data_IF_230727150692
#
_entry.id   IF_230727150692
#
_cell.length_a   1.000
_cell.length_b   1.000
_cell.length_c   1.000
_cell.angle_alpha   90.00
_cell.angle_beta   90.00
_cell.angle_gamma   90.00
#
_symmetry.space_group_name_H-M   'P 1'
#
loop_
_entity.id
_entity.type
_entity.pdbx_description
1 polymer ?
#
# COMPACT_ATOMS: atom_id res chain seq x y z
N UNK A 1 -27.10 2.50 23.82
CA UNK A 1 -27.14 3.46 24.84
C UNK A 1 -25.97 4.30 25.00
N UNK A 2 -26.24 5.97 25.29
CA UNK A 2 -25.15 6.96 25.18
C UNK A 2 -24.78 6.47 27.04
N UNK A 3 -23.93 6.49 27.67
CA UNK A 3 -23.43 6.77 29.21
C UNK A 3 -23.55 7.98 29.58
N UNK A 4 -24.91 8.92 30.32
CA UNK A 4 -24.69 10.23 30.55
C UNK A 4 -24.41 11.38 31.65
N UNK A 5 -22.70 10.36 31.46
CA UNK A 5 -22.01 11.02 32.78
C UNK A 5 -21.02 11.75 32.01
N UNK A 6 -20.70 11.67 30.92
CA UNK A 6 -19.06 12.27 30.71
C UNK A 6 -19.13 13.27 29.67
N UNK A 7 -19.65 15.08 30.32
CA UNK A 7 -19.82 15.98 30.10
C UNK A 7 -17.96 16.83 30.45
N UNK A 8 -17.44 16.33 31.06
CA UNK A 8 -16.26 16.97 31.77
C UNK A 8 -15.07 16.10 31.85
N UNK A 9 -14.63 15.54 30.25
CA UNK A 9 -13.32 15.44 29.81
C UNK A 9 -12.29 16.80 29.64
N UNK A 10 -12.33 17.76 31.08
CA UNK A 10 -11.49 18.58 31.23
C UNK A 10 -9.87 18.51 30.39
N UNK A 11 -10.09 19.12 29.15
CA UNK A 11 -8.78 19.26 28.21
C UNK A 11 -7.84 19.94 29.27
N UNK A 12 -6.97 18.49 29.83
CA UNK A 12 -5.68 18.77 30.68
C UNK A 12 -4.71 19.21 29.40
N UNK A 13 -3.89 20.28 29.80
CA UNK A 13 -2.99 21.01 29.08
C UNK A 13 -1.55 20.72 28.34
N UNK A 14 -1.78 19.50 28.94
CA UNK A 14 -0.19 18.72 28.15
C UNK A 14 -0.03 17.18 27.77
N UNK A 15 -1.44 17.06 27.51
CA UNK A 15 -1.85 15.47 27.16
C UNK A 15 -1.38 15.55 25.63
N UNK A 16 -0.04 14.66 24.90
CA UNK A 16 -0.02 15.00 23.83
C UNK A 16 -1.48 14.60 22.92
N UNK A 17 -2.05 14.73 22.10
CA UNK A 17 -3.18 14.29 21.39
C UNK A 17 -2.73 13.30 20.82
N UNK A 18 -2.83 12.15 21.02
CA UNK A 18 -2.44 10.98 20.06
C UNK A 18 -2.68 11.01 18.50
N UNK A 19 -1.89 11.49 17.82
CA UNK A 19 -1.38 11.49 16.27
C UNK A 19 -2.78 10.84 15.75
N UNK A 20 -3.77 11.15 15.23
CA UNK A 20 -4.51 10.20 14.72
C UNK A 20 -4.09 8.95 13.61
N UNK A 21 -4.05 8.07 13.75
CA UNK A 21 -3.18 7.32 12.93
C UNK A 21 -3.99 7.21 11.39
N UNK A 22 -4.14 8.03 10.47
CA UNK A 22 -4.33 7.66 9.16
C UNK A 22 -4.08 8.71 8.21
N UNK A 23 -4.72 8.37 7.39
CA UNK A 23 -4.39 9.87 6.26
C UNK A 23 -5.24 10.75 6.73
N UNK A 24 -4.85 11.65 6.07
CA UNK A 24 -5.87 13.32 6.60
C UNK A 24 -7.56 12.98 5.81
N UNK A 25 -8.41 13.62 6.24
CA UNK A 25 -10.09 13.75 5.40
C UNK A 25 -9.79 15.07 4.40
N UNK A 26 -10.54 14.23 3.15
CA UNK A 26 -10.77 15.44 2.22
C UNK A 26 -11.82 16.11 2.52
N UNK A 27 -11.80 17.44 2.32
CA UNK A 27 -12.78 18.44 3.26
C UNK A 27 -13.48 18.33 4.29
N UNK A 28 -12.76 17.49 5.14
CA UNK A 28 -13.32 17.40 6.68
C UNK A 28 -14.38 15.98 5.96
N UNK A 29 -14.03 15.27 5.05
CA UNK A 29 -14.72 14.33 5.04
C UNK A 29 -13.79 13.06 5.60
N UNK A 30 -13.90 12.06 6.38
CA UNK A 30 -13.62 10.37 6.51
C UNK A 30 -13.68 10.03 4.98
N UNK A 31 -12.76 9.32 4.40
CA UNK A 31 -12.57 8.06 3.63
C UNK A 31 -13.14 6.81 3.91
N UNK A 32 -13.83 5.84 3.47
CA UNK A 32 -13.73 4.83 3.83
C UNK A 32 -12.57 3.73 3.10
N UNK A 33 -12.14 2.75 3.53
CA UNK A 33 -11.32 2.04 3.11
C UNK A 33 -10.85 1.92 1.68
N UNK A 34 -12.24 1.15 1.09
CA UNK A 34 -12.27 1.22 -0.37
C UNK A 34 -11.93 2.70 -1.32
N UNK A 35 -12.28 3.68 -1.11
CA UNK A 35 -12.10 4.73 -1.50
C UNK A 35 -10.39 5.45 -1.15
N UNK A 36 -10.31 5.21 -0.16
CA UNK A 36 -8.48 5.26 -0.02
C UNK A 36 -7.57 4.06 -0.80
N UNK A 37 -7.84 3.24 -0.82
CA UNK A 37 -7.37 2.07 -1.39
C UNK A 37 -7.70 2.71 -3.36
N UNK A 38 -8.85 2.58 -4.02
CA UNK A 38 -9.13 3.36 -5.35
C UNK A 38 -8.16 4.83 -5.52
N UNK A 39 -8.39 5.99 -4.17
CA UNK A 39 -7.62 6.89 -4.35
C UNK A 39 -6.14 6.50 -4.96
N UNK A 40 -5.15 5.67 -3.31
CA UNK A 40 -3.80 5.17 -3.69
C UNK A 40 -3.44 4.56 -4.96
N UNK A 41 -4.55 4.21 -5.88
CA UNK A 41 -4.40 3.51 -6.79
C UNK A 41 -4.18 4.42 -8.35
N UNK A 42 -5.46 5.42 -7.75
CA UNK A 42 -5.43 6.48 -8.93
C UNK A 42 -4.16 7.53 -9.55
N UNK A 43 -3.54 7.78 -8.04
CA UNK A 43 -2.69 8.80 -7.60
C UNK A 43 -1.31 7.98 -8.41
N UNK A 44 -0.59 7.04 -8.00
CA UNK A 44 0.25 6.28 -8.49
C UNK A 44 0.17 5.72 -9.94
N UNK A 45 -0.96 5.36 -10.30
CA UNK A 45 -0.76 5.73 -11.95
C UNK A 45 -0.56 7.17 -12.61
N UNK A 46 -1.31 7.84 -11.90
CA UNK A 46 -1.19 9.11 -12.33
C UNK A 46 0.05 10.33 -12.80
N UNK A 47 1.17 9.55 -11.79
CA UNK A 47 2.07 9.72 -11.17
C UNK A 47 3.55 9.10 -12.13
N UNK A 48 2.96 7.99 -12.62
CA UNK A 48 3.98 7.00 -13.58
C UNK A 48 3.80 7.71 -14.91
N UNK A 49 2.45 8.06 -15.36
CA UNK A 49 2.26 8.45 -16.76
C UNK A 49 2.64 9.41 -17.11
N UNK A 50 3.30 10.52 -16.23
CA UNK A 50 3.77 11.15 -16.29
C UNK A 50 5.46 11.30 -17.09
N UNK A 51 5.72 10.78 -16.28
CA UNK A 51 7.69 10.48 -16.85
C UNK A 51 7.67 9.21 -17.42
N UNK A 52 7.96 8.97 -18.60
CA UNK A 52 8.38 7.52 -19.31
C UNK A 52 9.42 6.55 -18.68
N UNK A 53 9.98 7.17 -17.74
CA UNK A 53 11.58 6.72 -16.92
C UNK A 53 10.99 6.21 -15.26
N UNK A 54 9.61 6.81 -15.04
CA UNK A 54 9.14 6.04 -14.09
C UNK A 54 8.59 4.90 -13.62
N UNK A 55 8.81 4.87 -12.65
CA UNK A 55 8.38 3.15 -12.32
C UNK A 55 6.49 3.16 -12.05
N UNK A 56 5.91 2.26 -13.49
CA UNK A 56 4.88 1.96 -12.80
C UNK A 56 4.44 0.81 -12.12
N UNK A 57 3.42 1.60 -10.50
CA UNK A 57 2.90 0.38 -10.03
C UNK A 57 1.55 -0.53 -10.74
N UNK A 58 1.61 -1.22 -11.80
CA UNK A 58 1.02 -2.20 -12.04
C UNK A 58 0.90 -3.47 -11.39
N UNK A 59 0.04 -3.41 -10.58
CA UNK A 59 0.03 -5.14 -9.74
C UNK A 59 -0.45 -5.82 -11.59
N UNK A 60 0.53 -7.00 -12.35
CA UNK A 60 0.46 -7.65 -13.03
C UNK A 60 -0.53 -8.97 -12.26
N UNK A 61 -1.99 -8.91 -12.86
CA UNK A 61 -2.79 -9.80 -12.76
C UNK A 61 -2.84 -10.96 -13.33
N UNK A 62 -1.88 -11.83 -13.01
CA UNK A 62 -1.51 -12.97 -13.67
C UNK A 62 -1.77 -14.25 -12.83
N UNK A 63 -2.87 -15.13 -13.95
CA UNK A 63 -2.85 -16.42 -13.13
C UNK A 63 -1.52 -17.37 -13.31
N UNK A 64 -1.38 -18.09 -11.79
CA UNK A 64 -0.40 -19.09 -11.82
C UNK A 64 -0.79 -19.96 -10.99
N UNK A 65 0.12 -20.73 -11.15
CA UNK A 65 -0.35 -22.25 -9.87
C UNK A 65 0.23 -21.96 -8.39
N UNK A 66 -0.83 -22.73 -7.47
CA UNK A 66 -0.41 -22.02 -6.39
C UNK A 66 1.14 -22.34 -5.51
N UNK A 67 1.06 -23.82 -6.06
CA UNK A 67 2.72 -24.36 -5.92
C UNK A 67 3.69 -23.44 -6.11
N UNK A 68 4.07 -22.64 -7.65
CA UNK A 68 4.95 -21.73 -8.19
C UNK A 68 4.67 -21.04 -7.33
N UNK A 69 3.24 -20.28 -7.19
CA UNK A 69 3.44 -18.67 -5.90
C UNK A 69 4.20 -18.76 -4.77
N UNK A 70 3.81 -20.39 -3.68
CA UNK A 70 4.47 -20.35 -2.85
C UNK A 70 5.99 -20.88 -3.15
N UNK A 71 6.15 -21.16 -3.92
CA UNK A 71 7.99 -21.58 -4.21
C UNK A 71 8.80 -20.34 -4.50
N UNK A 72 8.19 -19.25 -5.28
CA UNK A 72 8.55 -18.21 -5.26
C UNK A 72 8.44 -17.01 -4.43
N UNK A 73 7.34 -17.12 -3.29
CA UNK A 73 7.49 -17.21 -2.23
C UNK A 73 8.58 -16.87 -1.31
N UNK A 74 8.79 -18.14 -1.07
CA UNK A 74 10.25 -18.67 -0.28
C UNK A 74 11.27 -18.11 -0.80
N UNK A 75 11.42 -18.68 -2.02
CA UNK A 75 12.51 -17.86 -2.77
C UNK A 75 12.83 -15.95 -2.30
N UNK A 76 11.65 -15.61 -2.57
CA UNK A 76 11.68 -14.07 -2.15
C UNK A 76 12.27 -13.89 -0.76
N UNK A 77 11.72 -14.89 0.54
CA UNK A 77 12.17 -14.58 1.86
C UNK A 77 13.58 -14.85 1.77
N UNK A 78 13.72 -15.94 1.93
CA UNK A 78 15.04 -16.49 2.17
C UNK A 78 16.30 -15.55 0.99
N UNK A 79 15.90 -14.86 0.26
CA UNK A 79 16.77 -13.92 -0.29
C UNK A 79 16.66 -12.08 0.02
N UNK A 80 15.68 -12.06 0.48
CA UNK A 80 15.51 -10.83 1.28
C UNK A 80 14.97 -10.46 -0.15
N UNK A 81 14.69 -10.42 -0.80
CA UNK A 81 14.19 -9.44 -2.33
C UNK A 81 12.79 -9.62 -2.54
N UNK A 82 11.61 -8.46 -2.96
CA UNK A 82 11.05 -8.17 -3.67
C UNK A 82 10.44 -9.50 -5.05
N UNK A 83 8.97 -9.97 -5.10
CA UNK A 83 9.24 -10.77 -6.11
C UNK A 83 9.22 -10.11 -7.33
N UNK A 84 9.30 -8.53 -7.44
CA UNK A 84 9.26 -7.86 -8.77
C UNK A 84 11.11 -7.59 -9.03
N UNK A 85 12.03 -7.73 -7.77
CA UNK A 85 13.32 -7.66 -8.30
C UNK A 85 13.69 -9.32 -8.51
N UNK A 86 13.10 -9.96 -8.28
CA UNK A 86 13.17 -11.73 -8.14
C UNK A 86 13.16 -12.05 -9.84
N UNK A 87 11.95 -11.39 -10.46
CA UNK A 87 11.41 -11.21 -11.79
C UNK A 87 12.75 -10.54 -12.93
N UNK A 88 12.96 -9.19 -12.14
CA UNK A 88 13.94 -8.08 -12.66
C UNK A 88 15.49 -9.33 -12.96
N UNK A 89 15.45 -9.78 -12.05
CA UNK A 89 17.06 -10.45 -12.30
C UNK A 89 16.93 -11.83 -13.13
N UNK A 90 15.67 -12.47 -13.09
CA UNK A 90 15.09 -13.84 -13.82
C UNK A 90 14.94 -13.18 -15.61
N UNK A 91 15.07 -12.15 -15.45
CA UNK A 91 14.87 -11.39 -17.06
C UNK A 91 16.13 -11.17 -17.37
N UNK A 92 16.88 -10.52 -16.65
CA UNK A 92 18.29 -10.16 -17.45
C UNK A 92 19.29 -11.32 -17.58
N UNK A 93 18.67 -12.83 -17.26
CA UNK A 93 19.02 -14.07 -17.16
C UNK A 93 19.01 -14.67 -18.23
N UNK A 94 17.47 -14.48 -18.93
CA UNK A 94 17.23 -15.16 -20.13
C UNK A 94 18.07 -14.58 -21.24
N UNK A 95 18.53 -15.47 -21.97
CA UNK A 95 19.12 -14.99 -23.49
C UNK A 95 18.18 -14.05 -24.45
N UNK A 96 19.12 -13.13 -24.78
CA UNK A 96 18.02 -12.14 -25.84
C UNK A 96 17.67 -12.71 -27.12
N UNK A 97 16.63 -13.06 -27.09
CA UNK A 97 15.47 -13.60 -28.59
C UNK A 97 16.07 -12.51 -29.60
#
# INVERSE_FOLDING_TARGET
MKHPGDQHTLELPEIPLLKKRGRPAIHGKPMSAAERKRRSRSMQVGRATRDHNQRLPKALSVEIDASLHQRLKRYCEANGMTQIETLEQLIQTLPEV
#
